data_IF_519209064683
#
_entry.id   IF_519209064683
#
_cell.length_a   1.000
_cell.length_b   1.000
_cell.length_c   1.000
_cell.angle_alpha   90.00
_cell.angle_beta   90.00
_cell.angle_gamma   90.00
#
_symmetry.space_group_name_H-M   'P 1'
#
loop_
_entity.id
_entity.type
_entity.pdbx_description
1 polymer ?
#
# COMPACT_ATOMS: atom_id res chain seq x y z
N UNK A 1 -37.76 8.39 -19.57
CA UNK A 1 -37.18 7.57 -18.73
C UNK A 1 -35.93 6.83 -18.60
N UNK A 2 -35.21 6.29 -17.72
CA UNK A 2 -34.38 5.65 -17.54
C UNK A 2 -32.86 6.22 -17.87
N UNK A 3 -32.11 7.57 -16.82
CA UNK A 3 -30.68 7.39 -16.83
C UNK A 3 -30.07 5.68 -16.88
N UNK A 4 -28.56 5.50 -17.31
CA UNK A 4 -27.60 4.56 -16.68
C UNK A 4 -26.43 5.35 -17.29
N UNK A 5 -26.09 6.09 -15.69
CA UNK A 5 -24.59 6.30 -15.15
C UNK A 5 -23.63 5.34 -15.18
N UNK A 6 -23.09 4.72 -16.06
CA UNK A 6 -21.56 3.96 -16.35
C UNK A 6 -20.93 4.70 -14.78
N UNK A 7 -21.16 3.99 -13.48
CA UNK A 7 -20.35 4.42 -12.25
C UNK A 7 -19.16 3.55 -12.55
N UNK A 8 -17.81 4.01 -13.03
CA UNK A 8 -16.88 3.63 -13.02
C UNK A 8 -16.65 2.72 -11.24
N UNK A 9 -16.22 1.34 -12.12
CA UNK A 9 -16.43 0.18 -11.19
C UNK A 9 -15.06 0.16 -9.94
N UNK A 10 -15.55 0.88 -8.66
CA UNK A 10 -15.07 0.93 -7.41
C UNK A 10 -14.28 -0.30 -6.86
N UNK A 11 -12.65 -0.33 -7.49
CA UNK A 11 -11.94 -1.65 -6.80
C UNK A 11 -12.46 -2.56 -5.69
N UNK A 12 -13.67 -3.69 -6.05
CA UNK A 12 -13.90 -4.13 -4.89
C UNK A 12 -13.11 -4.92 -3.95
N UNK A 13 -12.56 -4.33 -2.85
CA UNK A 13 -11.74 -5.05 -1.94
C UNK A 13 -11.91 -6.35 -1.78
N UNK A 14 -11.73 -7.47 -2.25
CA UNK A 14 -12.34 -8.92 -1.64
C UNK A 14 -10.79 -9.23 -0.77
N UNK A 15 -11.47 -8.86 0.59
CA UNK A 15 -10.77 -9.40 1.74
C UNK A 15 -10.67 -11.06 2.04
N UNK A 16 -10.26 -11.57 1.96
CA UNK A 16 -10.37 -13.03 2.13
C UNK A 16 -10.88 -13.20 3.72
N UNK A 17 -11.54 -14.56 3.83
CA UNK A 17 -12.24 -14.85 5.19
C UNK A 17 -11.32 -14.75 6.25
N UNK A 18 -10.03 -15.02 5.70
CA UNK A 18 -9.29 -15.52 6.98
C UNK A 18 -8.66 -14.03 7.90
N UNK A 19 -8.18 -12.95 6.96
CA UNK A 19 -8.11 -11.29 7.39
C UNK A 19 -9.10 -10.84 7.80
N UNK A 20 -10.55 -10.85 7.45
CA UNK A 20 -11.64 -10.87 7.99
C UNK A 20 -11.83 -10.73 9.15
N UNK A 21 -11.39 -12.46 9.71
CA UNK A 21 -11.85 -12.97 11.09
C UNK A 21 -10.91 -12.60 12.28
N UNK A 22 -9.64 -11.25 12.02
CA UNK A 22 -9.48 -10.54 13.26
C UNK A 22 -9.14 -9.41 12.72
N UNK A 23 -9.88 -8.88 11.53
CA UNK A 23 -9.58 -7.49 10.94
C UNK A 23 -10.83 -6.61 10.39
N UNK A 24 -11.37 -5.55 11.34
CA UNK A 24 -12.78 -5.22 11.64
C UNK A 24 -12.57 -4.30 10.02
N UNK A 25 -13.54 -4.25 8.88
CA UNK A 25 -13.64 -3.63 7.35
C UNK A 25 -13.51 -2.03 7.53
N UNK A 26 -14.10 -1.85 8.69
CA UNK A 26 -13.65 -0.05 8.98
C UNK A 26 -11.95 -0.18 8.89
N UNK A 27 -10.96 -0.80 10.00
CA UNK A 27 -9.52 -0.26 10.78
C UNK A 27 -8.97 -0.88 9.13
N UNK A 28 -9.55 -2.22 8.15
CA UNK A 28 -8.67 -2.65 6.78
C UNK A 28 -8.89 -1.31 6.24
N UNK A 29 -9.63 -0.13 6.16
CA UNK A 29 -10.47 0.90 5.19
C UNK A 29 -9.23 1.67 5.51
N UNK A 30 -9.14 2.01 6.74
CA UNK A 30 -8.86 2.94 7.35
C UNK A 30 -7.25 3.43 7.18
N UNK A 31 -6.69 1.72 7.26
CA UNK A 31 -5.21 2.09 7.38
C UNK A 31 -4.93 1.68 5.53
N UNK A 32 -5.40 1.21 4.79
CA UNK A 32 -5.59 1.41 3.51
C UNK A 32 -4.98 2.97 3.20
N UNK A 33 -6.06 3.71 3.45
CA UNK A 33 -6.15 4.67 3.18
C UNK A 33 -4.66 5.86 4.07
N UNK A 34 -4.33 5.57 5.36
CA UNK A 34 -3.05 6.04 5.64
C UNK A 34 -2.10 5.40 4.55
N UNK A 35 -1.71 3.90 4.53
CA UNK A 35 -1.10 3.73 3.65
C UNK A 35 -0.77 4.50 1.74
N UNK A 36 -2.05 4.83 0.80
CA UNK A 36 -1.89 5.35 0.45
C UNK A 36 -0.99 7.13 0.16
N UNK A 37 -2.24 7.71 1.37
CA UNK A 37 -1.15 8.77 1.83
C UNK A 37 0.22 9.18 2.25
N UNK A 38 0.91 7.65 2.67
CA UNK A 38 2.48 7.91 2.74
C UNK A 38 2.60 7.19 1.61
N UNK A 39 2.34 6.88 0.45
CA UNK A 39 2.90 6.65 -0.70
C UNK A 39 2.71 7.91 -1.48
N UNK A 40 1.86 8.77 -1.61
CA UNK A 40 1.38 10.11 -1.94
C UNK A 40 2.86 10.77 -1.44
N UNK A 41 2.72 10.69 -0.28
CA UNK A 41 4.05 11.98 0.14
C UNK A 41 5.05 11.79 0.15
N UNK A 42 5.26 10.30 0.10
CA UNK A 42 6.79 9.91 -0.76
C UNK A 42 7.11 10.70 -2.39
N UNK A 43 5.78 10.28 -3.06
CA UNK A 43 5.78 10.68 -4.65
C UNK A 43 6.00 12.60 -4.11
N UNK A 44 5.61 13.33 -3.34
CA UNK A 44 5.42 14.70 -3.56
C UNK A 44 7.30 15.00 -3.03
N UNK A 45 7.73 14.23 -2.19
CA UNK A 45 9.30 14.14 -1.77
C UNK A 45 10.31 13.95 -2.93
N UNK A 46 9.83 12.71 -3.71
CA UNK A 46 10.68 12.72 -4.81
C UNK A 46 10.59 13.95 -5.96
N UNK A 47 9.55 14.47 -6.10
CA UNK A 47 9.45 15.37 -6.72
C UNK A 47 10.50 16.27 -6.25
N UNK A 48 10.09 16.92 -4.85
CA UNK A 48 10.71 18.03 -4.28
C UNK A 48 12.35 17.81 -4.29
N UNK A 49 13.21 16.53 -3.95
CA UNK A 49 14.15 16.40 -4.80
C UNK A 49 14.89 16.44 -6.19
N UNK A 50 13.64 16.44 -7.10
CA UNK A 50 14.15 16.31 -8.26
C UNK A 50 14.17 17.98 -8.71
N UNK A 51 13.17 18.75 -7.88
CA UNK A 51 13.64 20.05 -7.89
C UNK A 51 14.83 20.50 -7.29
N UNK A 52 14.63 20.26 -6.60
CA UNK A 52 16.33 20.38 -5.74
C UNK A 52 17.76 19.94 -6.89
N UNK A 53 17.26 19.05 -7.90
CA UNK A 53 18.24 18.22 -8.46
C UNK A 53 19.36 17.72 -7.73
N UNK A 54 18.63 17.14 -6.72
CA UNK A 54 19.26 15.42 -5.95
C UNK A 54 18.57 14.64 -6.57
N UNK A 55 19.37 14.08 -7.67
CA UNK A 55 19.38 12.62 -8.38
C UNK A 55 19.15 11.46 -8.09
N UNK A 56 19.89 11.24 -6.93
CA UNK A 56 20.60 10.65 -6.00
C UNK A 56 19.03 9.68 -4.91
N UNK A 57 18.58 11.14 -4.02
CA UNK A 57 17.59 10.95 -3.26
C UNK A 57 16.17 10.59 -4.27
N UNK A 58 16.18 11.40 -5.24
CA UNK A 58 14.87 11.52 -6.30
C UNK A 58 14.99 9.95 -6.74
N UNK A 59 16.09 9.40 -6.97
CA UNK A 59 15.82 7.98 -7.39
C UNK A 59 15.60 6.93 -6.60
N UNK A 60 16.00 6.82 -5.76
CA UNK A 60 15.56 6.23 -4.06
C UNK A 60 13.96 6.44 -3.91
N UNK A 61 14.04 7.32 -3.62
CA UNK A 61 12.20 8.14 -2.94
C UNK A 61 11.29 7.19 -4.39
N UNK A 62 11.50 7.20 -5.34
CA UNK A 62 11.08 6.56 -6.51
C UNK A 62 11.23 4.67 -6.75
N UNK A 63 11.87 4.67 -5.89
CA UNK A 63 12.46 2.89 -6.20
C UNK A 63 11.06 2.55 -4.53
N UNK A 64 11.39 3.58 -3.54
CA UNK A 64 10.69 3.04 -2.53
C UNK A 64 8.93 2.85 -2.76
N UNK A 65 8.22 4.19 -3.83
CA UNK A 65 7.09 4.39 -4.18
C UNK A 65 6.47 2.75 -4.62
N UNK A 66 7.53 2.73 -5.80
CA UNK A 66 7.17 1.73 -6.32
C UNK A 66 7.24 0.52 -5.61
N UNK A 67 8.17 -0.07 -4.72
CA UNK A 67 8.01 -1.48 -3.92
C UNK A 67 6.57 -1.38 -3.00
N UNK A 68 6.29 0.12 -2.42
CA UNK A 68 5.31 0.46 -1.48
C UNK A 68 3.97 0.10 -2.36
N UNK A 69 3.91 0.45 -3.70
CA UNK A 69 2.85 0.01 -4.55
C UNK A 69 2.48 -1.24 -4.74
N UNK A 70 3.69 -1.96 -5.39
CA UNK A 70 3.47 -3.09 -5.36
C UNK A 70 3.07 -4.07 -4.48
N UNK A 71 3.45 -3.98 -2.81
CA UNK A 71 2.64 -4.47 -1.98
C UNK A 71 1.61 -3.68 -1.32
N UNK A 72 1.18 -2.65 -1.76
CA UNK A 72 -0.19 -2.02 -1.92
C UNK A 72 -1.59 -2.90 -2.92
N UNK A 73 -1.09 -3.10 -4.22
CA UNK A 73 -1.89 -4.15 -5.15
C UNK A 73 -2.07 -5.31 -5.01
N UNK A 74 -0.59 -5.78 -4.21
CA UNK A 74 -0.91 -7.40 -3.48
C UNK A 74 -2.00 -7.14 -2.31
N UNK A 75 -2.18 -6.49 -1.52
CA UNK A 75 -2.97 -6.54 -0.27
C UNK A 75 -4.37 -6.45 -1.03
N UNK A 76 -4.87 -4.92 -2.17
CA UNK A 76 -6.01 -5.14 -2.49
C UNK A 76 -6.45 -5.98 -3.59
N UNK A 77 -5.66 -7.07 -3.72
CA UNK A 77 -5.83 -8.24 -4.68
C UNK A 77 -5.99 -9.23 -3.72
N UNK A 78 -5.69 -9.31 -2.55
CA UNK A 78 -5.97 -10.35 -1.59
C UNK A 78 -4.64 -11.10 -1.70
N UNK A 79 -3.82 -11.03 -2.24
CA UNK A 79 -2.68 -11.54 -2.36
C UNK A 79 -1.44 -11.53 -1.09
N UNK A 80 -1.81 -11.72 0.09
CA UNK A 80 -1.27 -11.32 1.29
C UNK A 80 0.12 -12.49 1.61
N UNK A 81 0.36 -13.18 0.95
CA UNK A 81 1.40 -14.33 1.09
C UNK A 81 2.75 -13.43 0.37
N UNK A 82 2.24 -13.26 -0.90
CA UNK A 82 3.19 -12.41 -1.55
C UNK A 82 3.18 -10.67 -1.17
N UNK A 83 2.52 -10.40 -0.60
CA UNK A 83 2.87 -9.06 0.18
C UNK A 83 3.59 -9.04 1.20
N UNK A 84 3.44 -9.90 1.98
CA UNK A 84 4.40 -10.21 3.26
C UNK A 84 5.67 -10.73 2.68
N UNK A 85 5.78 -11.47 2.09
CA UNK A 85 7.27 -11.48 1.20
C UNK A 85 8.28 -10.25 0.79
N UNK A 86 7.12 -9.42 0.04
CA UNK A 86 7.51 -8.00 -0.40
C UNK A 86 8.38 -7.17 0.68
N UNK A 87 7.31 -7.24 1.53
CA UNK A 87 7.47 -6.17 3.15
C UNK A 87 8.96 -6.88 3.73
N UNK A 88 9.45 -8.11 3.78
CA UNK A 88 10.03 -8.61 3.94
C UNK A 88 11.46 -8.26 3.71
N UNK A 89 11.23 -8.24 2.42
CA UNK A 89 12.22 -7.91 1.36
C UNK A 89 12.69 -5.95 0.79
N UNK A 90 11.99 -5.17 1.98
CA UNK A 90 12.00 -4.06 2.01
C UNK A 90 12.87 -3.60 2.80
N UNK A 91 13.83 -2.73 3.25
CA UNK A 91 14.44 -2.05 3.88
C UNK A 91 13.47 -1.53 5.23
N UNK A 92 14.25 -1.59 6.13
CA UNK A 92 13.49 -1.02 8.09
C UNK A 92 12.72 0.41 7.26
N UNK A 93 13.36 1.20 6.91
CA UNK A 93 13.37 2.83 6.68
C UNK A 93 12.00 2.72 5.91
N UNK A 94 11.84 2.02 5.03
CA UNK A 94 10.64 1.82 3.68
C UNK A 94 9.63 1.28 4.34
N UNK A 95 9.94 0.18 5.59
CA UNK A 95 8.67 -0.27 5.66
C UNK A 95 7.78 0.10 7.07
N UNK A 96 8.37 1.46 7.62
CA UNK A 96 7.97 2.62 8.10
C UNK A 96 6.99 3.39 7.79
N UNK A 97 6.91 3.08 6.65
CA UNK A 97 5.49 3.95 6.16
C UNK A 97 4.26 3.02 5.84
N UNK A 98 4.82 1.76 6.24
CA UNK A 98 3.00 0.59 5.80
C UNK A 98 2.95 0.72 7.71
N UNK A 99 1.19 1.11 7.25
CA UNK A 99 0.62 0.92 9.11
C UNK A 99 0.80 -0.34 9.67
N UNK A 100 1.45 0.01 10.83
CA UNK A 100 1.77 -0.99 11.90
C UNK A 100 0.92 -1.85 12.55
N UNK A 101 -0.60 -1.97 12.54
CA UNK A 101 -1.41 -3.03 12.13
C UNK A 101 -2.02 -3.42 10.97
N UNK A 102 -1.51 -2.54 9.74
CA UNK A 102 -1.46 -3.58 8.20
C UNK A 102 -0.26 -4.90 8.25
N UNK A 103 0.84 -4.04 8.63
CA UNK A 103 2.36 -4.92 9.03
C UNK A 103 2.07 -5.94 9.82
N UNK A 104 1.43 -5.71 10.66
CA UNK A 104 1.28 -7.05 11.82
C UNK A 104 0.34 -8.07 11.27
N UNK A 105 -0.78 -7.85 10.50
CA UNK A 105 -1.57 -8.40 9.94
C UNK A 105 -1.00 -9.04 9.08
N UNK A 106 -0.76 -8.13 8.11
CA UNK A 106 0.41 -9.36 6.92
C UNK A 106 0.89 -9.92 7.06
N UNK A 107 2.00 -9.91 8.20
CA UNK A 107 3.39 -10.73 8.34
C UNK A 107 3.32 -11.48 8.86
N UNK A 108 1.68 -12.03 9.48
CA UNK A 108 1.07 -13.11 9.78
C UNK A 108 0.88 -14.57 8.74
N UNK A 109 0.91 -13.76 7.76
CA UNK A 109 1.13 -15.12 5.97
C UNK A 109 2.79 -14.94 5.86
N UNK A 110 3.60 -14.45 6.41
CA UNK A 110 5.03 -15.42 6.15
C UNK A 110 5.62 -16.47 6.97
N UNK A 111 4.56 -17.27 6.50
CA UNK A 111 4.72 -18.72 7.55
C UNK A 111 5.34 -19.65 6.42
#
# INVERSE_FOLDING_TARGET
>A
MMTNQDQPDEPRVTLPSRLIASYEASDFSEDLGQFTRSIDALIQQGHEYLNQKDYELTGLTFTDVSDLRVIYDHITQGRYERAAKQIDDLDTAVRDEIPTRLYDKIMKFHR
#
